data_IF_556361160358
#
_entry.id   IF_556361160358
#
_cell.length_a   1.000
_cell.length_b   1.000
_cell.length_c   1.000
_cell.angle_alpha   90.00
_cell.angle_beta   90.00
_cell.angle_gamma   90.00
#
_symmetry.space_group_name_H-M   'P 1'
#
loop_
_entity.id
_entity.type
_entity.pdbx_description
1 polymer ?
#
# COMPACT_ATOMS: atom_id res chain seq x y z
N UNK A 1 10.48 -21.95 -9.53
CA UNK A 1 10.61 -20.29 -9.98
C UNK A 1 9.39 -19.79 -8.39
N UNK A 2 9.72 -18.61 -8.38
CA UNK A 2 8.57 -17.81 -7.67
C UNK A 2 8.25 -16.27 -7.87
N UNK A 3 7.34 -16.40 -8.08
CA UNK A 3 6.01 -15.21 -8.66
C UNK A 3 5.27 -15.15 -8.00
N UNK A 4 4.62 -13.65 -8.23
CA UNK A 4 3.53 -13.22 -7.70
C UNK A 4 2.05 -13.20 -8.45
N UNK A 5 1.29 -13.79 -7.89
CA UNK A 5 0.03 -13.47 -9.09
C UNK A 5 -1.13 -12.74 -8.22
N UNK A 6 -1.86 -11.73 -8.99
CA UNK A 6 -2.46 -10.72 -9.04
C UNK A 6 -4.06 -11.20 -9.57
N UNK A 7 -4.81 -11.24 -9.07
CA UNK A 7 -6.45 -11.43 -10.10
C UNK A 7 -7.19 -12.21 -8.49
N UNK A 8 -8.14 -13.07 -9.44
CA UNK A 8 -8.97 -14.36 -8.64
C UNK A 8 -9.05 -15.83 -9.33
N UNK A 9 -10.08 -16.62 -9.06
CA UNK A 9 -9.82 -17.57 -9.60
C UNK A 9 -10.75 -17.55 -11.21
N UNK A 10 -11.22 -16.89 -11.69
CA UNK A 10 -11.60 -16.36 -13.05
C UNK A 10 -10.20 -15.89 -14.01
N UNK A 11 -10.01 -14.97 -13.47
CA UNK A 11 -8.66 -14.16 -14.22
C UNK A 11 -7.70 -13.59 -12.90
N UNK A 12 -6.20 -14.03 -13.64
CA UNK A 12 -4.83 -13.43 -13.14
C UNK A 12 -3.86 -13.46 -13.62
N UNK A 13 -3.13 -12.20 -13.53
CA UNK A 13 -1.90 -11.93 -14.01
C UNK A 13 -0.62 -12.24 -13.16
N UNK A 14 0.54 -13.69 -13.43
CA UNK A 14 1.50 -13.57 -12.81
C UNK A 14 2.72 -12.73 -13.19
N UNK A 15 3.28 -12.57 -12.57
CA UNK A 15 4.30 -11.39 -12.14
C UNK A 15 5.77 -12.05 -11.79
N UNK A 16 6.95 -12.28 -12.85
CA UNK A 16 7.93 -13.13 -12.96
C UNK A 16 9.07 -12.46 -12.62
N UNK A 17 9.97 -12.75 -12.00
CA UNK A 17 11.43 -12.69 -12.48
C UNK A 17 12.30 -13.64 -12.80
N UNK A 18 12.90 -13.13 -14.18
CA UNK A 18 13.43 -14.05 -14.79
C UNK A 18 15.51 -14.01 -14.95
N UNK A 19 16.14 -15.17 -14.80
CA UNK A 19 17.40 -14.68 -14.54
C UNK A 19 17.82 -14.83 -15.85
N UNK A 20 19.29 -14.51 -16.32
CA UNK A 20 19.64 -14.38 -17.72
C UNK A 20 19.86 -15.78 -18.01
N UNK A 21 19.20 -16.23 -19.56
CA UNK A 21 19.57 -16.96 -20.07
C UNK A 21 18.40 -18.22 -20.07
N UNK A 22 17.40 -17.97 -18.62
CA UNK A 22 16.23 -18.86 -18.68
C UNK A 22 15.21 -18.63 -20.01
N UNK A 23 14.69 -19.67 -20.62
CA UNK A 23 13.48 -19.38 -22.00
C UNK A 23 12.15 -19.04 -21.14
N UNK A 24 12.14 -18.11 -21.33
CA UNK A 24 10.52 -16.84 -21.20
C UNK A 24 10.03 -17.81 -21.38
N UNK A 25 9.82 -17.97 -22.66
CA UNK A 25 8.50 -18.59 -23.17
C UNK A 25 8.01 -19.64 -22.60
N UNK A 26 9.23 -20.97 -21.96
CA UNK A 26 8.69 -22.20 -21.83
C UNK A 26 7.84 -21.55 -20.40
N UNK A 27 9.08 -20.69 -19.24
CA UNK A 27 8.50 -20.93 -18.25
C UNK A 27 6.79 -20.30 -18.19
N UNK A 28 6.47 -19.22 -18.80
CA UNK A 28 5.00 -18.67 -19.04
C UNK A 28 4.49 -20.07 -19.03
N UNK A 29 4.47 -20.66 -20.25
CA UNK A 29 3.76 -21.47 -20.26
C UNK A 29 3.55 -22.68 -19.49
N UNK A 30 4.73 -22.94 -19.06
CA UNK A 30 4.30 -23.76 -17.71
C UNK A 30 3.60 -23.15 -16.32
N UNK A 31 3.97 -21.94 -16.29
CA UNK A 31 2.71 -21.13 -15.52
C UNK A 31 1.56 -21.20 -16.10
N UNK A 32 1.01 -21.25 -17.00
CA UNK A 32 -0.53 -21.05 -17.40
C UNK A 32 -0.90 -22.58 -17.51
N UNK A 33 -0.35 -23.37 -18.43
CA UNK A 33 -0.64 -24.60 -17.78
C UNK A 33 -1.12 -25.12 -16.38
N UNK A 34 0.26 -24.96 -15.55
CA UNK A 34 -0.53 -25.23 -13.96
C UNK A 34 -1.61 -24.25 -13.49
N UNK A 35 -1.45 -23.40 -13.81
CA UNK A 35 -2.53 -22.49 -13.37
C UNK A 35 -3.45 -21.84 -14.59
N UNK A 36 -4.70 -22.38 -14.50
CA UNK A 36 -5.43 -22.34 -15.54
C UNK A 36 -6.47 -20.60 -15.54
N UNK A 37 -6.49 -19.81 -14.29
CA UNK A 37 -6.78 -18.37 -14.19
C UNK A 37 -6.00 -17.48 -14.78
N UNK A 38 -4.44 -17.93 -14.82
CA UNK A 38 -3.45 -17.29 -15.05
C UNK A 38 -3.78 -16.74 -16.52
N UNK A 39 -3.83 -15.38 -17.40
CA UNK A 39 -4.13 -15.19 -18.51
C UNK A 39 -3.34 -14.55 -18.96
N UNK A 40 -1.91 -13.73 -18.48
CA UNK A 40 -0.96 -12.95 -18.65
C UNK A 40 0.21 -13.41 -18.07
N UNK A 41 1.02 -13.20 -18.33
CA UNK A 41 2.16 -13.41 -17.89
C UNK A 41 3.41 -12.53 -17.89
N UNK A 42 3.79 -11.16 -16.93
CA UNK A 42 4.48 -10.31 -17.07
C UNK A 42 6.09 -10.45 -16.55
N UNK A 43 6.75 -10.08 -17.45
CA UNK A 43 8.38 -10.39 -16.57
C UNK A 43 8.48 -8.70 -16.49
N UNK A 44 9.73 -8.99 -15.25
CA UNK A 44 10.09 -7.50 -14.58
C UNK A 44 11.21 -6.91 -15.38
N UNK A 45 10.84 -5.47 -16.27
CA UNK A 45 12.67 -5.44 -17.21
C UNK A 45 13.09 -4.12 -16.30
N UNK A 46 12.58 -3.49 -15.79
CA UNK A 46 12.58 -2.63 -14.55
C UNK A 46 12.74 -2.76 -12.82
N UNK A 47 13.27 -1.86 -12.11
CA UNK A 47 13.44 -1.69 -10.96
C UNK A 47 12.05 -0.40 -10.68
N UNK A 48 11.51 -0.16 -9.45
CA UNK A 48 10.50 1.25 -9.68
C UNK A 48 11.26 2.15 -9.75
N UNK A 49 10.69 2.96 -10.47
CA UNK A 49 11.34 4.19 -10.90
C UNK A 49 10.24 5.77 -10.57
N UNK A 50 10.88 6.58 -10.07
CA UNK A 50 9.95 7.58 -10.29
C UNK A 50 9.16 7.89 -9.03
N UNK A 51 8.44 9.07 -8.76
CA UNK A 51 7.45 9.39 -7.85
C UNK A 51 6.26 8.22 -7.81
N UNK A 52 5.79 7.86 -8.75
CA UNK A 52 4.53 7.26 -8.85
C UNK A 52 5.31 5.57 -8.88
N UNK A 53 6.23 5.24 -8.73
CA UNK A 53 7.09 4.04 -7.84
C UNK A 53 6.54 3.03 -9.17
N UNK A 54 6.29 3.04 -10.07
CA UNK A 54 6.05 2.17 -11.74
C UNK A 54 7.54 1.26 -11.54
N UNK A 55 7.17 0.20 -12.30
CA UNK A 55 7.49 -0.64 -12.98
C UNK A 55 7.34 -1.18 -13.93
N UNK A 56 8.46 -1.06 -15.27
CA UNK A 56 8.24 -1.34 -16.37
C UNK A 56 7.97 -2.85 -16.20
N UNK A 57 7.09 -3.85 -17.18
CA UNK A 57 6.78 -5.06 -17.34
C UNK A 57 6.57 -5.39 -18.75
N UNK A 58 7.18 -6.37 -19.55
CA UNK A 58 6.90 -7.15 -20.50
C UNK A 58 6.13 -8.21 -21.11
N UNK A 59 5.19 -8.35 -21.23
CA UNK A 59 3.90 -9.31 -21.47
C UNK A 59 5.02 -10.37 -22.57
N UNK A 60 4.97 -11.40 -21.46
CA UNK A 60 5.89 -12.94 -22.49
C UNK A 60 5.00 -13.51 -23.12
N UNK A 61 3.97 -13.78 -22.42
CA UNK A 61 2.60 -14.65 -23.12
C UNK A 61 1.39 -14.26 -22.01
N UNK A 62 -0.18 -14.58 -23.29
CA UNK A 62 -1.27 -14.29 -23.04
C UNK A 62 -1.69 -13.17 -23.63
N UNK A 63 -2.93 -12.61 -22.77
CA UNK A 63 -3.36 -11.50 -22.91
C UNK A 63 -2.85 -10.30 -22.81
N UNK A 64 -3.14 -9.23 -23.96
CA UNK A 64 -2.67 -8.11 -23.45
C UNK A 64 -3.27 -7.01 -22.64
N UNK A 65 -4.26 -7.48 -22.24
CA UNK A 65 -5.55 -6.72 -21.40
C UNK A 65 -4.69 -7.23 -19.99
N UNK A 66 -4.06 -7.33 -19.20
CA UNK A 66 -3.58 -6.81 -17.85
C UNK A 66 -4.52 -6.56 -16.47
N UNK A 67 -5.54 -5.91 -17.01
CA UNK A 67 -6.83 -5.42 -16.30
C UNK A 67 -7.28 -6.98 -14.96
N UNK A 68 -7.20 -6.98 -13.65
CA UNK A 68 -7.37 -8.06 -13.29
C UNK A 68 -8.67 -7.25 -12.08
N UNK A 69 -9.16 -8.18 -11.55
CA UNK A 69 -10.00 -8.03 -10.10
C UNK A 69 -9.58 -9.16 -8.84
N UNK A 70 -8.59 -8.50 -8.18
CA UNK A 70 -8.22 -9.41 -6.84
C UNK A 70 -9.01 -9.23 -6.32
N UNK A 71 -8.83 -10.51 -5.17
CA UNK A 71 -9.79 -11.33 -4.26
C UNK A 71 -8.92 -11.42 -3.57
N UNK A 72 -9.51 -9.87 -2.21
CA UNK A 72 -8.48 -10.16 -0.52
C UNK A 72 -8.95 -10.31 0.41
N UNK A 73 -9.56 -11.46 1.17
CA UNK A 73 -10.36 -11.15 2.68
C UNK A 73 -11.18 -10.67 2.79
N UNK A 74 -12.29 -11.03 1.83
CA UNK A 74 -13.85 -10.76 0.98
C UNK A 74 -13.32 -9.44 0.54
N UNK A 75 -12.76 -8.53 0.31
CA UNK A 75 -12.77 -7.49 -0.39
C UNK A 75 -12.08 -7.52 -1.86
N UNK A 76 -12.72 -6.82 -3.36
CA UNK A 76 -12.37 -6.99 -3.94
C UNK A 76 -11.07 -5.93 -4.78
N UNK A 77 -10.33 -5.99 -5.18
CA UNK A 77 -9.68 -4.67 -5.61
C UNK A 77 -9.48 -4.67 -7.80
N UNK A 78 -9.84 -4.05 -8.35
CA UNK A 78 -9.54 -4.20 -9.55
C UNK A 78 -8.22 -3.12 -9.70
N UNK A 79 -7.52 -3.73 -10.96
CA UNK A 79 -6.18 -2.69 -11.17
C UNK A 79 -5.39 -3.37 -12.44
N UNK A 80 -4.45 -2.66 -12.75
CA UNK A 80 -3.67 -3.05 -13.78
C UNK A 80 -2.10 -2.99 -13.44
N UNK A 81 -1.61 -4.36 -12.80
CA UNK A 81 -0.15 -4.09 -12.52
C UNK A 81 0.84 -3.59 -13.33
N UNK A 82 0.63 -2.93 -14.80
CA UNK A 82 1.35 -2.25 -15.13
C UNK A 82 1.08 -0.85 -15.40
N UNK A 83 0.07 -0.10 -14.84
CA UNK A 83 -0.56 1.62 -14.55
C UNK A 83 0.03 1.70 -13.31
N UNK A 84 -0.49 0.69 -11.96
CA UNK A 84 -0.28 1.10 -10.47
C UNK A 84 0.31 0.10 -9.35
N UNK A 85 0.83 0.59 -8.65
CA UNK A 85 1.78 0.27 -7.97
C UNK A 85 0.47 -0.98 -7.05
N UNK A 86 0.77 -2.07 -7.05
CA UNK A 86 0.47 -3.33 -5.99
C UNK A 86 0.74 -4.51 -5.60
N UNK A 87 0.69 -4.61 -4.54
CA UNK A 87 1.75 -5.73 -3.36
C UNK A 87 0.87 -7.14 -2.82
N UNK A 88 0.50 -8.14 -3.54
CA UNK A 88 -0.21 -9.19 -2.67
C UNK A 88 0.55 -9.55 -1.29
N UNK A 89 1.76 -9.49 -1.40
CA UNK A 89 2.40 -9.88 -0.66
C UNK A 89 2.28 -9.49 1.07
N UNK A 90 1.29 -8.18 0.51
CA UNK A 90 1.25 -7.22 1.53
C UNK A 90 0.07 -7.34 2.28
N UNK A 91 -0.72 -8.02 1.61
CA UNK A 91 -1.98 -8.80 2.41
C UNK A 91 -1.99 -8.74 3.75
N UNK A 92 -1.51 -9.52 4.82
CA UNK A 92 -1.54 -9.74 6.16
C UNK A 92 -1.30 -8.89 6.86
N UNK A 93 -0.61 -7.72 6.00
CA UNK A 93 0.07 -6.46 6.67
C UNK A 93 -1.35 -5.47 6.47
N UNK A 94 -1.78 -4.95 5.63
CA UNK A 94 -2.90 -4.46 5.92
C UNK A 94 -4.08 -4.78 6.75
N UNK A 95 -4.36 -6.90 6.90
CA UNK A 95 -5.30 -7.06 7.87
C UNK A 95 -5.16 -6.51 8.89
N UNK A 96 -3.57 -6.59 9.54
CA UNK A 96 -3.06 -6.07 10.71
C UNK A 96 -3.00 -4.69 11.06
N UNK A 97 -2.91 -3.44 10.44
CA UNK A 97 -3.66 -2.20 10.72
C UNK A 97 -4.93 -1.48 10.80
N UNK A 98 -5.86 -2.96 9.89
CA UNK A 98 -7.05 -2.87 9.85
C UNK A 98 -7.82 -3.07 10.85
N UNK A 99 -7.17 -4.44 11.73
CA UNK A 99 -7.78 -5.05 13.04
C UNK A 99 -6.81 -3.98 14.06
N UNK A 100 -6.57 -2.99 14.01
CA UNK A 100 -6.22 -1.89 15.31
C UNK A 100 -7.83 -0.98 15.07
N UNK A 101 -8.18 -0.50 14.38
CA UNK A 101 -8.72 0.69 14.00
C UNK A 101 -10.19 0.38 14.79
N UNK A 102 -10.77 1.44 16.04
CA UNK A 102 -11.43 1.33 16.36
C UNK A 102 -12.83 1.85 15.58
N UNK A 103 -13.99 1.54 16.24
CA UNK A 103 -15.19 1.96 15.78
C UNK A 103 -15.33 3.71 16.02
N UNK A 104 -16.20 4.44 15.07
CA UNK A 104 -15.87 6.01 15.06
C UNK A 104 -14.70 6.68 14.73
N UNK A 105 -13.34 6.36 14.31
CA UNK A 105 -12.43 6.68 13.95
C UNK A 105 -12.39 7.38 12.67
N UNK A 106 -11.51 8.39 12.67
CA UNK A 106 -11.54 8.92 11.48
C UNK A 106 -10.13 9.02 10.71
N UNK A 107 -10.13 8.17 9.53
CA UNK A 107 -8.50 7.52 9.18
C UNK A 107 -8.22 8.35 8.11
N UNK A 108 -6.80 8.43 8.02
CA UNK A 108 -6.26 9.19 6.89
C UNK A 108 -5.02 8.09 6.12
N UNK A 109 -5.35 7.77 4.85
CA UNK A 109 -4.47 7.03 4.38
C UNK A 109 -3.65 7.81 2.78
N UNK A 110 -2.69 8.60 3.56
CA UNK A 110 -1.63 8.81 2.46
C UNK A 110 -1.14 7.48 2.07
N UNK A 111 -1.03 7.83 0.27
CA UNK A 111 -0.25 7.23 -0.73
C UNK A 111 -0.83 5.89 -0.78
N UNK A 112 -2.34 5.87 -1.33
CA UNK A 112 -3.42 5.17 -0.73
C UNK A 112 -3.31 3.94 -1.89
N UNK A 113 -2.85 4.33 -3.27
CA UNK A 113 -2.89 3.54 -4.17
C UNK A 113 -4.60 3.16 -4.68
N UNK A 114 -4.34 1.89 -4.81
CA UNK A 114 -6.08 1.26 -5.53
C UNK A 114 -6.97 1.48 -4.33
N UNK A 115 -6.69 1.79 -3.42
CA UNK A 115 -7.54 1.42 -1.88
C UNK A 115 -7.31 0.40 -1.25
N UNK A 116 -6.42 -0.54 -1.17
CA UNK A 116 -6.18 -1.24 -0.67
C UNK A 116 -6.24 -1.37 0.85
N UNK A 117 -5.67 -0.47 1.66
CA UNK A 117 -5.41 -0.15 2.91
C UNK A 117 -7.24 -0.05 3.56
N UNK A 118 -7.64 1.22 2.89
CA UNK A 118 -9.04 1.58 3.09
C UNK A 118 -9.86 0.41 3.42
N UNK A 119 -10.07 -0.48 2.17
CA UNK A 119 -11.01 -1.48 1.87
C UNK A 119 -10.50 -2.50 3.03
N UNK A 120 -9.66 -2.69 3.24
CA UNK A 120 -9.35 -3.72 4.69
C UNK A 120 -9.88 -3.21 5.61
N UNK A 121 -9.61 -2.19 5.84
CA UNK A 121 -10.23 -1.02 7.18
C UNK A 121 -11.56 -1.54 7.26
N UNK A 122 -12.57 -1.09 6.25
CA UNK A 122 -14.08 -0.79 6.53
C UNK A 122 -14.57 -2.53 6.35
N UNK A 123 -13.85 -3.03 5.69
CA UNK A 123 -14.53 -4.46 5.96
C UNK A 123 -13.88 -5.45 7.36
N UNK A 124 -12.88 -4.95 8.06
CA UNK A 124 -12.36 -5.38 9.35
C UNK A 124 -13.15 -4.52 10.55
N UNK A 125 -13.45 -2.97 9.99
CA UNK A 125 -14.10 -2.28 10.82
C UNK A 125 -15.04 -1.68 10.46
N UNK A 126 -16.72 -2.32 10.27
CA UNK A 126 -17.16 -1.56 9.50
C UNK A 126 -17.83 -0.53 9.99
N UNK A 127 -17.59 -0.29 11.40
CA UNK A 127 -18.05 1.38 12.08
C UNK A 127 -17.34 2.40 12.21
N UNK A 128 -15.97 1.64 11.23
CA UNK A 128 -15.43 3.17 11.15
C UNK A 128 -15.95 4.29 10.20
N UNK A 129 -15.86 5.67 10.41
CA UNK A 129 -17.21 6.64 10.45
C UNK A 129 -16.05 6.83 9.20
N UNK A 130 -15.06 7.44 8.72
CA UNK A 130 -14.16 7.89 7.53
C UNK A 130 -12.95 7.45 7.26
N UNK A 131 -12.70 7.43 5.82
CA UNK A 131 -10.72 7.09 5.58
C UNK A 131 -11.40 8.15 4.39
N UNK A 132 -10.01 8.97 4.57
CA UNK A 132 -9.70 9.74 3.59
C UNK A 132 -8.39 9.02 2.74
N UNK A 133 -8.50 8.96 1.11
CA UNK A 133 -7.63 7.96 0.57
C UNK A 133 -7.05 8.98 -0.15
N UNK A 134 -5.91 9.49 -0.13
CA UNK A 134 -4.61 10.29 -1.17
C UNK A 134 -3.51 9.44 -2.15
N UNK A 135 -3.97 9.81 -3.59
CA UNK A 135 -2.92 9.20 -4.24
C UNK A 135 -2.74 10.21 -5.36
N UNK A 136 -1.82 10.33 -5.35
CA UNK A 136 -1.15 11.00 -6.66
C UNK A 136 -1.28 10.93 -8.28
N UNK A 137 -0.99 9.11 -8.02
CA UNK A 137 -1.25 8.68 -9.98
C UNK A 137 -2.26 8.75 -10.18
N UNK A 138 -2.76 9.52 -11.34
CA UNK A 138 -4.61 9.40 -11.32
C UNK A 138 -5.05 7.86 -11.90
N UNK A 139 -4.26 7.18 -12.93
CA UNK A 139 -4.64 5.65 -12.76
C UNK A 139 -5.06 5.32 -11.39
N UNK A 140 -3.96 5.04 -10.28
CA UNK A 140 -4.47 4.23 -9.43
C UNK A 140 -5.63 5.13 -8.37
N UNK A 141 -6.10 6.27 -8.50
CA UNK A 141 -6.89 7.00 -8.39
C UNK A 141 -8.21 6.57 -8.89
N UNK A 142 -8.48 6.55 -9.83
CA UNK A 142 -9.56 6.14 -11.02
C UNK A 142 -9.90 4.68 -10.73
N UNK A 143 -8.47 3.57 -10.29
CA UNK A 143 -8.87 2.30 -9.55
C UNK A 143 -9.33 2.64 -8.46
N UNK A 144 -9.03 3.24 -8.09
CA UNK A 144 -9.96 3.79 -6.35
C UNK A 144 -10.85 3.78 -5.97
N UNK A 145 -11.24 4.93 -6.95
CA UNK A 145 -13.20 4.99 -7.09
C UNK A 145 -13.89 4.16 -7.23
N UNK A 146 -13.66 3.16 -8.52
CA UNK A 146 -13.98 1.72 -8.86
C UNK A 146 -13.80 0.96 -7.97
N UNK A 147 -13.07 0.73 -7.14
CA UNK A 147 -12.96 -0.35 -6.17
C UNK A 147 -13.96 0.31 -4.55
N UNK A 148 -13.94 1.27 -4.84
CA UNK A 148 -15.00 1.99 -3.57
C UNK A 148 -16.23 1.67 -4.11
N UNK A 149 -16.74 2.14 -5.30
CA UNK A 149 -18.11 1.28 -5.64
C UNK A 149 -18.11 0.05 -5.79
N UNK A 150 -17.29 -0.81 -6.27
CA UNK A 150 -16.98 -1.68 -6.22
C UNK A 150 -17.29 -2.87 -4.80
N UNK A 151 -16.81 -2.65 -3.92
CA UNK A 151 -17.54 -3.15 -2.54
C UNK A 151 -18.05 -2.20 -2.04
N UNK A 152 -19.38 -1.49 -2.65
CA UNK A 152 -20.18 -0.45 -1.98
C UNK A 152 -20.02 -0.10 -0.67
N UNK A 153 -18.91 1.15 -0.58
CA UNK A 153 -18.25 1.70 0.64
C UNK A 153 -17.90 3.02 0.32
N UNK A 154 -19.09 3.92 -0.51
CA UNK A 154 -18.61 5.16 -1.20
C UNK A 154 -19.37 6.20 -0.06
N UNK A 155 -20.27 5.80 1.05
CA UNK A 155 -20.42 6.43 2.42
C UNK A 155 -19.48 6.59 3.22
N UNK A 156 -18.20 5.56 2.75
CA UNK A 156 -17.02 6.00 3.95
C UNK A 156 -15.84 5.68 3.38
N UNK A 157 -15.41 5.55 2.28
CA UNK A 157 -14.08 5.58 1.76
C UNK A 157 -14.16 7.14 0.35
N UNK A 158 -13.52 7.40 1.05
CA UNK A 158 -13.33 9.15 0.13
C UNK A 158 -11.77 8.77 -0.49
N UNK A 159 -11.68 8.55 -1.58
CA UNK A 159 -10.26 8.57 -2.40
C UNK A 159 -10.80 10.22 -3.48
N UNK A 160 -9.15 10.92 -2.99
CA UNK A 160 -8.55 12.23 -3.22
C UNK A 160 -7.55 12.30 -4.05
N UNK A 161 -7.41 12.83 -5.29
CA UNK A 161 -6.62 12.54 -6.32
C UNK A 161 -5.86 13.95 -5.71
N UNK A 162 -4.42 14.11 -5.83
CA UNK A 162 -3.45 14.47 -5.30
C UNK A 162 -1.84 14.56 -4.96
N UNK A 163 -1.35 15.45 -5.02
CA UNK A 163 0.16 15.41 -3.58
C UNK A 163 -0.44 16.15 -2.56
N UNK A 164 0.12 14.60 -1.49
CA UNK A 164 -0.41 14.97 -0.44
C UNK A 164 0.01 16.19 0.72
N UNK A 165 0.91 17.19 -0.05
CA UNK A 165 1.62 18.40 0.90
C UNK A 165 0.29 19.18 0.03
N UNK A 166 -0.43 19.03 -0.94
CA UNK A 166 -1.37 20.11 -1.44
C UNK A 166 -2.89 19.62 -0.48
N UNK A 167 -2.79 18.44 -0.59
CA UNK A 167 -3.99 18.29 -0.36
C UNK A 167 -4.37 17.78 1.03
N UNK A 168 -3.52 17.79 1.87
CA UNK A 168 -3.97 17.23 3.25
C UNK A 168 -3.70 18.22 4.33
N UNK A 169 -2.93 19.34 3.93
CA UNK A 169 -3.08 20.70 4.73
C UNK A 169 -4.43 21.57 4.99
N UNK A 170 -5.48 20.94 4.40
CA UNK A 170 -7.08 20.94 4.44
C UNK A 170 -7.91 20.64 5.42
N UNK A 171 -7.03 19.06 5.61
CA UNK A 171 -7.45 18.41 6.86
C UNK A 171 -6.36 18.46 8.26
N UNK A 172 -6.26 19.22 8.38
CA UNK A 172 -4.94 19.31 9.86
C UNK A 172 -6.07 19.35 11.26
N UNK A 173 -5.46 18.79 11.94
CA UNK A 173 -6.55 18.42 12.83
C UNK A 173 -7.97 17.66 12.94
N UNK A 174 -7.87 16.80 12.13
CA UNK A 174 -8.88 16.04 11.70
C UNK A 174 -9.31 14.45 12.20
N UNK A 175 -7.96 14.11 12.06
CA UNK A 175 -7.85 12.31 11.96
C UNK A 175 -7.52 11.54 13.47
N UNK A 176 -7.81 10.77 14.00
CA UNK A 176 -7.70 9.73 14.91
C UNK A 176 -6.38 9.19 14.26
N UNK A 177 -5.82 8.42 13.13
CA UNK A 177 -5.15 7.84 12.57
C UNK A 177 -4.49 7.84 11.74
N UNK A 178 -3.46 8.01 11.27
CA UNK A 178 -2.94 8.12 9.66
C UNK A 178 -2.12 6.84 9.10
N UNK A 179 -2.04 6.36 8.38
CA UNK A 179 -1.45 4.96 7.65
C UNK A 179 -0.61 6.08 6.60
N UNK A 180 0.59 5.48 6.46
CA UNK A 180 1.61 6.12 5.73
C UNK A 180 2.57 4.73 4.97
N UNK A 181 1.54 4.12 4.17
CA UNK A 181 2.39 2.54 3.80
C UNK A 181 3.57 2.84 2.40
N UNK A 182 3.98 3.89 2.37
CA UNK A 182 5.38 4.14 1.64
C UNK A 182 6.45 4.35 1.79
N UNK A 183 7.09 3.15 1.93
CA UNK A 183 8.18 3.10 2.53
C UNK A 183 9.97 3.54 2.23
N UNK A 184 9.66 4.61 1.17
CA UNK A 184 10.59 5.40 0.66
C UNK A 184 9.78 6.49 0.00
N UNK A 185 10.56 8.01 0.99
CA UNK A 185 10.33 9.21 1.00
C UNK A 185 8.90 9.76 1.70
N UNK A 186 8.07 8.92 2.77
CA UNK A 186 7.09 9.34 3.04
C UNK A 186 7.78 10.01 4.63
N UNK A 187 9.26 9.94 5.19
CA UNK A 187 9.78 10.77 6.13
C UNK A 187 9.73 11.88 5.78
N UNK A 188 9.45 12.88 4.07
CA UNK A 188 8.84 13.97 4.15
C UNK A 188 7.68 14.20 4.28
N UNK A 189 6.86 13.69 4.89
CA UNK A 189 5.48 13.60 4.84
C UNK A 189 4.76 13.28 6.40
N UNK A 190 6.07 13.29 6.92
CA UNK A 190 5.41 13.06 8.18
C UNK A 190 5.22 13.78 9.58
N UNK A 191 5.73 15.17 8.79
CA UNK A 191 5.49 16.47 9.89
C UNK A 191 3.57 16.65 9.38
N UNK A 192 3.54 16.59 8.32
CA UNK A 192 1.97 16.51 7.52
C UNK A 192 1.24 15.39 8.35
N UNK A 193 1.81 14.38 8.60
CA UNK A 193 1.14 13.83 9.39
C UNK A 193 0.59 13.61 11.12
N UNK A 194 1.42 14.31 11.09
CA UNK A 194 1.59 14.39 12.20
C UNK A 194 -0.01 15.44 13.25
N UNK A 195 0.58 16.51 11.81
CA UNK A 195 -0.12 18.25 12.02
C UNK A 195 -1.79 17.42 11.36
N UNK A 196 -1.75 16.35 10.90
CA UNK A 196 -3.30 15.96 10.37
C UNK A 196 -3.59 15.37 11.85
N UNK A 197 -3.11 14.66 13.12
CA UNK A 197 -4.12 14.00 13.99
C UNK A 197 -4.92 15.42 14.71
N UNK A 198 -5.51 14.96 15.23
CA UNK A 198 -6.37 15.44 15.98
C UNK A 198 -5.99 16.45 17.68
N UNK A 199 -6.10 17.46 18.01
CA UNK A 199 -5.22 18.27 18.80
C UNK A 199 -5.06 16.75 20.14
N UNK A 200 -5.61 15.93 20.48
CA UNK A 200 -5.53 15.39 21.46
C UNK A 200 -4.66 13.99 21.24
N UNK A 201 -4.23 14.08 19.85
CA UNK A 201 -3.39 12.98 19.40
C UNK A 201 -4.26 12.15 18.96
N UNK A 202 -3.44 10.65 18.07
CA UNK A 202 -3.52 10.04 17.48
C UNK A 202 -2.24 9.06 16.95
N UNK A 203 -2.70 7.95 16.12
CA UNK A 203 -1.93 6.64 15.40
C UNK A 203 -1.53 6.86 14.61
N UNK A 204 -0.28 6.71 14.31
CA UNK A 204 0.58 7.03 13.15
C UNK A 204 1.30 5.44 12.78
N UNK A 205 1.05 4.90 11.53
CA UNK A 205 1.63 3.57 11.30
C UNK A 205 2.30 3.70 9.85
N UNK A 206 3.99 4.00 10.54
CA UNK A 206 4.82 4.83 9.52
C UNK A 206 5.46 3.61 9.18
N UNK A 207 6.00 3.78 7.61
CA UNK A 207 6.59 2.85 6.96
C UNK A 207 8.02 3.38 6.55
N UNK A 208 8.86 2.40 6.86
CA UNK A 208 10.00 2.93 6.43
C UNK A 208 11.17 1.35 5.90
N UNK A 209 12.39 1.36 5.46
CA UNK A 209 13.11 0.46 5.54
C UNK A 209 14.32 0.67 6.48
N UNK A 210 14.33 -0.64 6.69
CA UNK A 210 15.70 -1.39 7.60
C UNK A 210 16.68 -2.35 7.67
N UNK A 211 17.67 -2.31 7.36
CA UNK A 211 18.81 -3.59 7.18
C UNK A 211 18.90 -4.56 8.54
N UNK A 212 18.88 -5.59 7.83
CA UNK A 212 19.18 -6.56 8.59
C UNK A 212 20.27 -6.19 9.99
N UNK A 213 20.74 -5.73 10.19
CA UNK A 213 21.65 -5.49 11.38
C UNK A 213 20.83 -4.17 11.81
N UNK A 214 19.83 -3.29 11.58
CA UNK A 214 19.48 -2.19 12.17
C UNK A 214 18.00 -2.16 11.50
N UNK A 215 16.94 -2.74 12.07
CA UNK A 215 15.34 -2.95 11.46
C UNK A 215 14.85 -1.33 11.82
N UNK A 216 15.02 -0.63 12.87
CA UNK A 216 14.19 0.64 12.88
C UNK A 216 14.48 1.52 13.78
N UNK A 217 15.94 1.70 13.71
CA UNK A 217 16.80 3.07 14.11
C UNK A 217 16.37 3.83 13.48
N UNK A 218 16.92 4.25 12.22
CA UNK A 218 16.24 5.53 11.16
C UNK A 218 14.88 5.65 11.45
N UNK A 219 14.02 4.61 11.47
CA UNK A 219 12.53 5.49 11.55
C UNK A 219 12.50 6.11 12.74
N UNK A 220 13.04 5.41 13.89
CA UNK A 220 12.67 5.81 15.20
C UNK A 220 13.43 7.25 15.09
N UNK A 221 14.68 7.47 14.99
CA UNK A 221 15.14 8.67 14.64
C UNK A 221 14.60 9.83 13.70
N UNK A 222 13.89 9.52 12.48
CA UNK A 222 12.68 10.49 11.84
C UNK A 222 11.58 10.77 12.87
N UNK A 223 11.09 10.09 13.83
CA UNK A 223 10.27 10.02 14.25
C UNK A 223 10.26 11.01 15.41
N UNK A 224 11.15 10.75 16.24
CA UNK A 224 11.81 11.68 17.03
C UNK A 224 11.86 12.87 16.63
N UNK A 225 12.46 13.12 15.65
CA UNK A 225 12.92 14.50 15.09
C UNK A 225 11.64 15.28 14.91
N UNK A 226 10.63 15.08 13.76
CA UNK A 226 9.65 15.39 13.70
C UNK A 226 8.69 15.79 14.41
N UNK A 227 8.63 14.41 15.63
CA UNK A 227 7.79 14.90 16.77
C UNK A 227 8.16 16.11 17.70
N UNK A 228 9.75 16.25 18.04
CA UNK A 228 10.28 17.32 18.56
C UNK A 228 10.26 18.75 17.73
N UNK A 229 10.26 18.38 16.75
CA UNK A 229 10.13 19.86 15.54
C UNK A 229 8.70 20.54 16.12
N UNK A 230 7.65 19.65 16.54
CA UNK A 230 6.18 19.99 16.13
C UNK A 230 5.88 20.60 17.66
N UNK A 231 6.91 20.18 18.61
CA UNK A 231 7.02 19.96 20.33
C UNK A 231 5.54 19.52 20.78
N UNK A 232 5.75 17.98 19.98
CA UNK A 232 4.44 17.04 20.78
C UNK A 232 5.23 15.87 21.33
N UNK A 233 5.07 15.01 22.37
CA UNK A 233 5.33 13.91 22.75
C UNK A 233 5.02 12.68 21.75
N UNK A 234 5.50 11.23 22.05
CA UNK A 234 4.90 10.40 21.14
C UNK A 234 5.59 8.96 22.13
N UNK A 235 4.73 7.53 21.56
CA UNK A 235 4.65 6.53 22.55
C UNK A 235 4.70 5.69 21.62
N UNK A 236 6.09 4.40 21.22
CA UNK A 236 5.64 3.55 20.62
C UNK A 236 4.75 2.42 20.78
N UNK A 237 3.66 1.98 20.06
CA UNK A 237 3.34 1.32 20.32
C UNK A 237 3.34 -0.46 19.92
N UNK A 238 3.98 -0.60 18.38
CA UNK A 238 4.88 -1.55 18.20
C UNK A 238 6.03 -1.06 17.05
N UNK A 239 7.09 -2.08 16.71
CA UNK A 239 7.39 -2.54 16.12
C UNK A 239 7.23 -3.99 15.04
N UNK A 240 7.33 -3.56 13.62
CA UNK A 240 7.08 -4.59 12.94
C UNK A 240 8.02 -4.55 11.70
N UNK A 241 8.81 -5.93 11.30
CA UNK A 241 9.13 -6.49 9.79
C UNK A 241 8.15 -6.95 9.22
N UNK A 242 7.79 -6.17 8.17
CA UNK A 242 6.69 -6.13 7.32
C UNK A 242 7.07 -7.29 6.40
N UNK A 243 7.78 -7.40 5.42
CA UNK A 243 8.37 -8.23 4.43
C UNK A 243 9.96 -7.69 3.73
N UNK A 244 10.47 -9.06 3.17
CA UNK A 244 12.00 -8.68 2.54
C UNK A 244 11.82 -7.49 1.13
N UNK A 245 12.61 -6.87 0.49
CA UNK A 245 12.55 -6.13 -0.41
C UNK A 245 13.21 -6.21 -0.96
N UNK A 246 14.98 -6.94 -0.26
CA UNK A 246 16.39 -6.84 -1.36
C UNK A 246 17.17 -7.65 0.07
N UNK A 247 18.25 -8.60 -0.57
CA UNK A 247 18.96 -9.19 0.19
C UNK A 247 19.66 -7.89 1.56
N UNK A 248 19.36 -8.94 2.92
CA UNK A 248 19.44 -7.79 3.97
C UNK A 248 18.49 -6.92 4.40
N UNK A 249 17.37 -6.23 3.49
CA UNK A 249 16.71 -4.76 3.51
C UNK A 249 15.00 -5.22 3.42
N UNK A 250 13.89 -4.79 4.43
CA UNK A 250 13.47 -5.14 5.46
C UNK A 250 12.64 -3.81 4.87
N UNK A 251 10.90 -3.93 4.46
CA UNK A 251 10.20 -3.33 4.77
C UNK A 251 9.62 -3.17 6.49
N UNK A 252 9.69 -2.02 6.89
CA UNK A 252 9.22 -2.00 8.28
C UNK A 252 8.29 -1.05 8.53
N UNK A 253 7.69 -1.50 9.82
CA UNK A 253 6.79 -0.49 10.04
C UNK A 253 6.85 0.26 11.58
N UNK A 254 6.43 1.24 11.73
CA UNK A 254 6.76 1.35 13.48
C UNK A 254 4.90 1.87 13.63
N UNK A 255 4.28 1.19 14.61
CA UNK A 255 2.86 1.97 15.32
C UNK A 255 3.35 2.85 16.35
N UNK A 256 3.10 4.15 16.50
CA UNK A 256 3.05 5.13 17.22
C UNK A 256 2.24 6.19 17.33
N UNK A 257 1.97 6.54 18.92
CA UNK A 257 1.11 7.26 19.01
C UNK A 257 1.65 8.79 19.45
N UNK A 258 0.70 9.98 18.82
CA UNK A 258 1.34 11.12 19.20
C UNK A 258 0.28 11.47 20.40
N UNK A 259 0.82 12.32 21.08
CA UNK A 259 0.49 12.78 22.62
C UNK A 259 0.54 14.55 22.89
#
# INVERSE_FOLDING_TARGET
MSFDIIGNKEKAVAIVEIGKGENEKEIAEEIMKKHKNIKSVLRKVSERKGELRLREYELIAGDKNTEVVHKEYGYCLKLDPQKVYFSPREATERQRIAEQVKPNEDVLVMFSGVCPYPLAIVKKQPKVRKILAVEINPDAHRYAEENVKLNKVEGKVFPILGDVKEVCPKYYGKFDRVVMPLPLGAESFLDIAIKCLKLEGGIIHFYNWGSEDDLYSRALKLIEKNVKKLKKRFEILDKRKVLPYAPKKYKVCIDFKVV
#
